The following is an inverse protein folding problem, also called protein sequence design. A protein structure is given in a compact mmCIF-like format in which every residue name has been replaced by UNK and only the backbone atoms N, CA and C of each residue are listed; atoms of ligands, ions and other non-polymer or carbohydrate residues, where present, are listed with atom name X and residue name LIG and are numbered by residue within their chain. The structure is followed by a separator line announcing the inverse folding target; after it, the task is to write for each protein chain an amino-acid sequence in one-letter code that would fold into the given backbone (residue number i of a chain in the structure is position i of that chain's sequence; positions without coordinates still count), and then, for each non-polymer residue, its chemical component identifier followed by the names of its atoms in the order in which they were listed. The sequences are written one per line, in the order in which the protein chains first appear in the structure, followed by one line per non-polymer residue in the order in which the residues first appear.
data_IF_958264672230
#
_entry.id   IF_958264672230
#
_cell.length_a   1.000
_cell.length_b   1.000
_cell.length_c   1.000
_cell.angle_alpha   90.00
_cell.angle_beta   90.00
_cell.angle_gamma   90.00
#
_symmetry.space_group_name_H-M   'P 1'
#
loop_
_entity.id
_entity.type
_entity.pdbx_description
1 polymer ?
#
# COMPACT_ATOMS: atom_id res chain seq x y z
N UNK A 1 -36.65 38.44 -21.32
CA UNK A 1 -35.61 37.32 -21.39
C UNK A 1 -35.99 35.88 -21.66
N UNK A 2 -35.16 35.74 -22.55
CA UNK A 2 -35.07 34.07 -22.77
C UNK A 2 -34.20 33.69 -21.68
N UNK A 3 -34.40 32.16 -21.17
CA UNK A 3 -34.86 30.79 -22.07
C UNK A 3 -35.16 29.69 -20.92
N UNK A 4 -36.09 29.20 -21.75
CA UNK A 4 -36.57 27.70 -21.27
C UNK A 4 -36.30 26.34 -21.98
N UNK A 5 -35.46 25.36 -20.92
CA UNK A 5 -35.28 23.95 -21.51
C UNK A 5 -35.61 23.45 -22.78
N UNK A 6 -34.57 22.30 -23.71
CA UNK A 6 -35.04 21.00 -23.13
C UNK A 6 -34.11 19.94 -23.93
N UNK A 7 -33.80 18.80 -23.35
CA UNK A 7 -33.67 17.46 -23.21
C UNK A 7 -33.84 17.11 -24.82
N UNK A 8 -33.15 16.10 -25.87
CA UNK A 8 -33.48 14.93 -26.67
C UNK A 8 -34.27 15.58 -27.33
N UNK A 9 -33.85 14.96 -28.72
CA UNK A 9 -34.21 14.74 -29.82
C UNK A 9 -33.13 14.17 -30.90
N UNK A 10 -32.85 12.87 -31.12
CA UNK A 10 -32.51 12.12 -32.33
C UNK A 10 -33.26 12.48 -33.41
N UNK A 11 -33.00 12.78 -34.52
CA UNK A 11 -33.35 12.00 -35.88
C UNK A 11 -32.36 12.22 -37.20
N UNK A 12 -32.66 10.83 -37.50
CA UNK A 12 -31.96 10.62 -38.82
C UNK A 12 -31.72 11.69 -40.10
N UNK A 13 -30.92 11.73 -40.95
CA UNK A 13 -31.67 12.43 -42.65
C UNK A 13 -30.35 11.34 -43.49
N UNK A 14 -30.22 10.16 -43.65
CA UNK A 14 -30.13 9.94 -45.20
C UNK A 14 -30.41 10.20 -46.14
N UNK A 15 -29.10 9.92 -47.47
CA UNK A 15 -29.50 10.37 -48.70
C UNK A 15 -29.13 11.68 -49.41
N UNK A 16 -28.40 12.14 -50.03
CA UNK A 16 -28.56 12.32 -51.46
C UNK A 16 -26.89 12.60 -52.06
N UNK A 17 -26.48 11.59 -53.74
CA UNK A 17 -25.55 11.48 -53.54
C UNK A 17 -25.42 12.52 -54.72
N UNK A 18 -24.08 13.21 -54.86
CA UNK A 18 -23.87 14.27 -55.77
C UNK A 18 -22.79 14.95 -56.03
N UNK A 19 -21.70 14.71 -56.36
CA UNK A 19 -20.46 15.15 -57.34
C UNK A 19 -19.63 16.01 -56.92
N UNK A 20 -18.20 15.37 -57.16
CA UNK A 20 -17.03 16.36 -57.48
C UNK A 20 -16.67 17.38 -56.10
N UNK A 21 -15.40 17.24 -55.54
CA UNK A 21 -13.73 16.87 -55.52
C UNK A 21 -12.87 16.67 -54.50
N UNK A 22 -12.04 16.24 -55.50
CA UNK A 22 -10.42 15.34 -54.53
C UNK A 22 -9.78 16.80 -53.66
N UNK A 23 -9.69 16.26 -52.46
CA UNK A 23 -8.48 16.50 -51.67
C UNK A 23 -7.62 15.63 -50.76
N UNK A 24 -6.69 15.30 -51.29
CA UNK A 24 -5.69 14.22 -50.25
C UNK A 24 -5.78 14.49 -48.83
N UNK A 25 -6.08 13.61 -48.23
CA UNK A 25 -5.35 13.14 -46.50
C UNK A 25 -5.43 11.96 -46.23
N UNK A 26 -4.74 11.27 -46.55
CA UNK A 26 -4.56 9.76 -45.36
C UNK A 26 -3.59 10.41 -44.68
N UNK A 27 -4.57 9.91 -43.71
CA UNK A 27 -4.26 9.77 -42.17
C UNK A 27 -4.53 8.95 -41.45
N UNK A 28 -3.58 8.17 -41.48
CA UNK A 28 -3.65 6.94 -40.90
C UNK A 28 -3.65 7.55 -39.58
N UNK A 29 -4.58 6.95 -38.53
CA UNK A 29 -5.07 7.02 -37.33
C UNK A 29 -4.61 5.76 -37.13
N UNK A 30 -3.47 5.82 -36.75
CA UNK A 30 -1.97 4.94 -36.30
C UNK A 30 -2.71 5.07 -34.44
N UNK A 31 -2.14 4.05 -33.49
CA UNK A 31 -1.74 4.92 -32.62
C UNK A 31 -2.52 5.31 -31.35
N UNK A 32 -3.95 4.82 -30.16
CA UNK A 32 -3.99 5.09 -29.32
C UNK A 32 -3.78 3.55 -28.66
N UNK A 33 -1.70 3.33 -28.76
CA UNK A 33 -1.97 2.49 -27.78
C UNK A 33 -1.66 2.52 -26.29
N UNK A 34 -2.63 2.15 -25.49
CA UNK A 34 -2.20 2.74 -24.30
C UNK A 34 -1.55 1.91 -23.38
N UNK A 35 -0.17 2.75 -23.39
CA UNK A 35 0.80 1.88 -22.74
C UNK A 35 0.44 1.51 -21.62
N UNK A 36 -0.22 0.21 -21.23
CA UNK A 36 0.51 -0.22 -19.52
C UNK A 36 0.24 -2.00 -20.49
N UNK A 37 1.36 -1.69 -21.31
CA UNK A 37 2.03 -3.55 -21.26
C UNK A 37 3.05 -3.91 -19.99
N UNK A 38 2.56 -4.61 -19.50
CA UNK A 38 2.98 -5.16 -18.47
C UNK A 38 4.01 -6.21 -18.28
N UNK A 39 4.64 -5.73 -20.34
CA UNK A 39 4.85 -7.47 -21.05
C UNK A 39 6.63 -7.29 -21.19
N UNK A 40 6.86 -7.74 -20.09
CA UNK A 40 8.98 -7.25 -19.53
C UNK A 40 9.43 -8.46 -20.74
N UNK A 41 9.65 -8.34 -22.07
CA UNK A 41 10.22 -9.16 -22.66
C UNK A 41 11.65 -8.28 -23.70
N UNK A 42 12.73 -9.12 -24.29
CA UNK A 42 12.68 -8.31 -25.53
C UNK A 42 12.30 -9.27 -26.86
N UNK A 43 12.69 -8.78 -27.97
CA UNK A 43 12.47 -9.62 -29.31
C UNK A 43 13.77 -9.76 -29.66
N UNK A 44 14.17 -11.02 -29.91
CA UNK A 44 15.47 -11.11 -30.64
C UNK A 44 15.21 -10.47 -32.35
N UNK A 45 16.43 -10.87 -33.26
CA UNK A 45 16.26 -10.68 -34.65
C UNK A 45 15.76 -11.70 -35.17
N UNK A 46 15.10 -12.67 -34.90
CA UNK A 46 14.63 -14.09 -35.48
C UNK A 46 12.90 -14.22 -34.92
N UNK A 47 12.67 -12.53 -34.37
CA UNK A 47 11.14 -12.55 -33.95
C UNK A 47 10.68 -13.26 -32.29
N UNK A 48 11.74 -14.13 -31.77
CA UNK A 48 11.41 -14.59 -30.14
C UNK A 48 11.81 -13.81 -29.26
N UNK A 49 10.51 -14.02 -28.31
CA UNK A 49 10.17 -13.26 -27.49
C UNK A 49 10.93 -13.95 -26.21
N UNK A 50 12.24 -13.41 -25.25
CA UNK A 50 13.09 -13.44 -24.33
C UNK A 50 12.10 -13.07 -23.03
N UNK A 51 12.27 -13.58 -22.30
CA UNK A 51 11.29 -13.24 -20.91
C UNK A 51 12.24 -12.72 -20.20
N UNK A 52 12.44 -11.67 -19.76
CA UNK A 52 12.85 -10.64 -18.95
C UNK A 52 12.51 -10.11 -17.26
N UNK A 53 11.39 -11.04 -17.40
CA UNK A 53 10.73 -10.80 -15.85
C UNK A 53 11.87 -10.78 -14.99
N UNK A 54 12.91 -11.77 -14.93
CA UNK A 54 13.79 -11.97 -13.30
C UNK A 54 14.50 -10.65 -13.40
N UNK A 55 14.87 -9.62 -14.74
CA UNK A 55 15.88 -8.88 -14.82
C UNK A 55 15.21 -7.55 -14.77
N UNK A 56 13.82 -7.60 -15.44
CA UNK A 56 13.11 -6.25 -15.18
C UNK A 56 12.04 -6.11 -13.26
N UNK A 57 12.14 -7.32 -12.77
CA UNK A 57 12.01 -7.13 -11.31
C UNK A 57 12.73 -6.50 -10.51
N UNK A 58 12.95 -5.13 -11.00
CA UNK A 58 13.49 -4.10 -10.98
C UNK A 58 12.01 -3.51 -9.75
N UNK A 59 11.27 -4.15 -10.13
CA UNK A 59 9.47 -4.12 -9.19
C UNK A 59 9.43 -4.86 -7.96
N UNK A 60 10.44 -4.45 -6.92
CA UNK A 60 9.98 -4.62 -5.78
C UNK A 60 11.43 -3.97 -4.90
N UNK A 61 12.34 -2.77 -5.64
CA UNK A 61 13.38 -1.83 -5.47
C UNK A 61 12.18 -0.58 -5.10
N UNK A 62 11.28 -0.65 -4.77
CA UNK A 62 10.63 0.52 -4.42
C UNK A 62 10.37 0.78 -3.52
N UNK A 63 10.86 2.30 -2.46
CA UNK A 63 11.05 3.17 -1.46
C UNK A 63 9.75 3.27 -1.03
N UNK A 64 8.88 2.80 0.11
CA UNK A 64 7.97 2.90 0.45
C UNK A 64 7.99 4.12 1.27
N UNK A 65 6.76 5.28 0.90
CA UNK A 65 6.97 6.57 1.92
C UNK A 65 5.90 6.54 2.60
N UNK A 66 5.75 6.74 3.65
CA UNK A 66 4.90 6.71 4.45
C UNK A 66 4.65 8.14 5.39
N UNK A 67 3.54 9.12 5.45
CA UNK A 67 3.95 9.84 6.01
C UNK A 67 3.14 9.62 7.81
N UNK A 68 3.83 10.97 7.99
CA UNK A 68 3.79 10.96 9.67
C UNK A 68 2.56 11.84 9.64
N UNK A 69 1.52 11.28 10.58
CA UNK A 69 0.23 12.03 10.84
C UNK A 69 0.58 13.05 11.88
N UNK A 70 1.51 12.98 12.88
CA UNK A 70 2.00 13.74 14.33
C UNK A 70 3.32 13.40 14.50
N UNK A 71 3.88 13.73 15.65
CA UNK A 71 4.41 13.01 16.65
C UNK A 71 3.97 13.15 18.48
N UNK A 72 4.12 12.32 18.98
CA UNK A 72 4.16 12.35 20.67
C UNK A 72 5.01 12.24 21.23
N UNK A 73 5.48 13.09 21.93
CA UNK A 73 6.82 12.94 22.78
C UNK A 73 7.97 12.19 21.62
N UNK A 74 8.19 12.87 20.46
CA UNK A 74 8.98 13.01 19.53
C UNK A 74 9.10 11.65 18.81
N UNK A 75 8.03 10.70 18.83
CA UNK A 75 7.81 9.41 18.35
C UNK A 75 6.81 9.75 17.05
N UNK A 76 6.91 9.19 15.70
CA UNK A 76 5.96 9.52 14.89
C UNK A 76 4.86 8.21 15.29
N UNK A 77 3.60 9.22 15.00
CA UNK A 77 2.31 8.73 14.53
C UNK A 77 1.96 8.14 13.34
N UNK A 78 1.90 7.20 13.43
CA UNK A 78 1.33 6.22 12.11
C UNK A 78 0.02 5.84 11.61
N UNK A 79 -0.77 5.59 10.67
CA UNK A 79 -1.88 4.99 10.83
C UNK A 79 -1.75 4.08 9.71
N UNK A 80 -2.10 3.16 10.49
CA UNK A 80 -2.01 1.24 9.84
C UNK A 80 -3.53 0.59 9.74
N UNK A 81 -3.55 -0.04 8.74
CA UNK A 81 -4.88 -0.88 8.49
C UNK A 81 -4.55 -1.84 9.24
N UNK A 82 -5.57 -2.94 9.86
CA UNK A 82 -5.70 -3.70 10.31
C UNK A 82 -6.94 -4.60 9.47
N UNK A 83 -6.35 -6.06 9.68
CA UNK A 83 -7.96 -6.78 9.09
C UNK A 83 -7.94 -5.95 7.37
N UNK A 84 -7.74 -5.34 6.78
CA UNK A 84 -8.16 -4.86 5.64
C UNK A 84 -9.22 -3.52 5.46
N UNK A 85 -9.36 -3.25 7.17
CA UNK A 85 -10.59 -1.91 6.94
C UNK A 85 -10.33 -1.07 8.31
N UNK A 86 -10.40 -1.95 9.52
CA UNK A 86 -9.81 -1.22 10.77
C UNK A 86 -8.36 -0.28 10.62
N UNK A 87 -8.47 1.04 10.36
CA UNK A 87 -7.61 2.14 10.38
C UNK A 87 -7.58 2.22 12.11
N UNK A 88 -6.41 2.51 12.74
CA UNK A 88 -5.68 3.00 14.12
C UNK A 88 -4.45 3.55 13.89
N UNK A 89 -4.47 4.62 14.85
CA UNK A 89 -3.52 5.52 14.79
C UNK A 89 -2.38 4.32 15.76
N UNK A 90 -0.86 4.38 15.16
CA UNK A 90 -0.01 3.88 16.03
C UNK A 90 1.35 4.50 16.40
N UNK A 91 2.21 4.03 17.42
CA UNK A 91 3.61 4.59 17.29
C UNK A 91 4.63 3.75 16.64
N UNK A 92 5.18 4.23 15.70
CA UNK A 92 6.35 3.63 15.57
C UNK A 92 7.38 4.08 16.15
N UNK A 93 7.93 2.37 16.60
CA UNK A 93 8.85 2.29 17.59
C UNK A 93 9.94 0.97 17.47
N UNK A 94 10.74 1.37 16.91
CA UNK A 94 11.98 0.88 16.96
C UNK A 94 12.71 -0.02 17.67
N UNK A 95 12.26 0.28 19.02
CA UNK A 95 13.08 -0.22 20.26
C UNK A 95 12.15 -1.50 20.55
N UNK A 96 10.65 -1.42 19.67
CA UNK A 96 9.93 -3.16 20.17
C UNK A 96 10.41 -4.33 19.39
N UNK A 97 10.76 -5.07 19.13
CA UNK A 97 10.66 -6.10 19.13
C UNK A 97 9.20 -6.69 18.14
N UNK A 98 8.30 -6.62 18.86
CA UNK A 98 6.86 -6.74 18.55
C UNK A 98 6.18 -5.72 18.17
N UNK A 99 5.06 -5.59 17.56
CA UNK A 99 4.11 -5.25 16.97
C UNK A 99 2.95 -5.26 18.00
N UNK A 100 2.40 -4.40 19.44
CA UNK A 100 1.36 -4.43 20.29
C UNK A 100 0.81 -3.74 20.47
N UNK A 101 -0.74 -4.50 20.50
CA UNK A 101 -1.90 -3.71 20.10
C UNK A 101 -2.75 -3.82 22.08
N UNK A 102 -3.62 -2.42 21.33
CA UNK A 102 -4.61 -2.38 22.99
C UNK A 102 -5.28 -3.83 23.23
N UNK A 103 -6.05 -3.60 24.22
CA UNK A 103 -6.96 -4.31 24.94
C UNK A 103 -8.23 -3.84 23.76
N UNK A 104 -8.45 -2.72 24.05
CA UNK A 104 -9.91 -2.29 22.87
C UNK A 104 -9.44 -2.51 21.48
N UNK A 105 -8.39 -2.57 20.99
CA UNK A 105 -8.29 -3.07 19.76
C UNK A 105 -8.52 -4.09 19.37
N UNK A 106 -8.45 -5.13 20.09
CA UNK A 106 -7.91 -6.36 20.29
C UNK A 106 -9.27 -6.97 20.19
N UNK A 107 -10.77 -6.25 21.14
CA UNK A 107 -11.88 -5.84 20.78
C UNK A 107 -12.59 -5.97 19.87
N UNK A 108 -12.46 -5.13 19.44
CA UNK A 108 -12.54 -4.73 17.97
C UNK A 108 -11.83 -5.43 16.99
N UNK A 109 -10.90 -5.97 16.61
CA UNK A 109 -10.55 -6.98 15.90
C UNK A 109 -11.01 -8.27 16.21
N UNK A 110 -11.83 -8.77 17.03
CA UNK A 110 -12.25 -10.06 17.45
C UNK A 110 -10.90 -10.83 17.75
N UNK A 111 -9.68 -10.20 18.42
CA UNK A 111 -8.58 -10.80 18.62
C UNK A 111 -8.40 -11.84 20.16
N UNK A 112 -8.58 -13.18 19.87
CA UNK A 112 -9.01 -13.70 20.59
C UNK A 112 -7.33 -14.59 21.32
N UNK A 113 -6.77 -14.84 22.29
CA UNK A 113 -5.32 -14.34 23.10
C UNK A 113 -5.47 -16.29 23.03
N UNK A 114 -4.43 -16.83 22.71
CA UNK A 114 -4.39 -18.26 22.85
C UNK A 114 -2.92 -19.05 23.35
N UNK A 115 -2.19 -17.64 23.71
CA UNK A 115 -0.46 -18.22 24.40
C UNK A 115 -0.39 -16.95 25.12
N UNK A 116 0.27 -16.88 25.70
CA UNK A 116 1.06 -15.60 26.79
C UNK A 116 2.73 -15.76 26.62
N UNK A 117 3.62 -14.74 26.38
CA UNK A 117 4.71 -14.63 26.13
C UNK A 117 5.34 -13.36 27.02
N UNK A 118 6.75 -13.94 28.07
CA UNK A 118 7.21 -12.59 28.84
C UNK A 118 8.38 -11.88 27.59
N UNK A 119 7.87 -10.61 28.07
CA UNK A 119 8.74 -10.23 27.70
C UNK A 119 9.58 -8.94 28.68
N UNK A 120 10.52 -8.44 28.49
CA UNK A 120 11.95 -7.16 28.56
C UNK A 120 11.10 -6.00 28.46
N UNK A 121 11.37 -5.34 29.07
CA UNK A 121 10.92 -3.70 29.00
C UNK A 121 12.08 -2.86 29.47
N UNK A 122 12.10 -1.91 28.96
CA UNK A 122 13.18 -0.89 29.04
C UNK A 122 13.66 -0.38 30.56
N UNK A 123 12.50 -1.09 31.24
CA UNK A 123 12.87 -0.48 32.80
C UNK A 123 13.81 -1.58 33.61
N UNK A 124 14.02 -2.59 32.51
CA UNK A 124 14.31 -3.86 33.31
C UNK A 124 13.63 -4.67 34.32
N UNK A 125 12.08 -4.40 33.87
CA UNK A 125 11.19 -5.21 33.98
C UNK A 125 10.79 -6.72 33.36
N UNK A 126 9.81 -7.63 33.47
CA UNK A 126 9.95 -8.63 32.77
C UNK A 126 7.95 -8.35 33.03
N UNK A 127 7.44 -8.52 31.85
CA UNK A 127 5.43 -8.36 31.76
C UNK A 127 5.47 -9.18 30.54
N UNK A 128 4.64 -10.24 31.61
CA UNK A 128 3.74 -11.47 30.60
C UNK A 128 2.78 -10.69 29.87
N UNK A 129 2.46 -10.76 28.47
CA UNK A 129 1.61 -10.56 27.49
C UNK A 129 0.41 -11.48 27.14
N UNK A 130 -0.66 -11.78 27.19
CA UNK A 130 -1.41 -12.67 26.32
C UNK A 130 -1.31 -12.12 24.67
N UNK A 131 -0.85 -13.23 24.20
CA UNK A 131 -0.91 -12.67 22.46
C UNK A 131 -2.19 -13.31 21.69
N UNK A 132 -2.48 -12.48 20.85
CA UNK A 132 -3.23 -12.96 19.77
C UNK A 132 -2.80 -13.20 18.08
N UNK A 133 -3.54 -13.36 17.66
CA UNK A 133 -3.78 -13.31 16.40
C UNK A 133 -4.60 -12.31 15.12
N UNK A 134 -3.80 -11.18 14.52
CA UNK A 134 -4.59 -10.45 13.55
C UNK A 134 -4.62 -11.24 11.51
N UNK A 135 -5.25 -10.68 10.99
CA UNK A 135 -5.29 -11.51 9.98
C UNK A 135 -4.08 -10.83 9.11
N UNK A 136 -4.15 -9.24 8.86
CA UNK A 136 -2.97 -8.55 8.22
C UNK A 136 -2.81 -7.10 9.61
N UNK A 137 -2.03 -6.51 8.54
CA UNK A 137 -1.31 -5.60 9.38
C UNK A 137 -0.85 -4.82 7.80
N UNK A 138 -1.54 -3.60 7.23
CA UNK A 138 -1.00 -2.89 5.97
C UNK A 138 -0.41 -1.37 6.83
N UNK A 139 0.70 -0.71 6.20
CA UNK A 139 1.33 0.17 5.78
C UNK A 139 1.47 0.53 4.83
N UNK A 140 0.97 1.88 3.93
CA UNK A 140 0.92 1.81 2.53
C UNK A 140 1.17 1.03 1.83
N UNK A 141 1.88 0.79 0.75
CA UNK A 141 1.87 -0.72 0.16
C UNK A 141 2.47 -2.12 0.85
N UNK A 142 2.85 -1.88 2.52
CA UNK A 142 3.20 -3.04 2.92
C UNK A 142 2.31 -3.97 3.34
N UNK A 143 1.66 -5.09 3.24
CA UNK A 143 1.24 -5.83 3.85
C UNK A 143 1.48 -7.00 4.64
N UNK A 144 1.78 -7.57 6.06
CA UNK A 144 2.26 -8.41 6.51
C UNK A 144 0.92 -9.42 7.03
N UNK A 145 0.78 -10.31 6.89
CA UNK A 145 -0.25 -10.95 7.23
C UNK A 145 -0.27 -12.00 8.14
N UNK A 146 -1.56 -12.54 8.76
CA UNK A 146 -0.71 -13.70 9.84
C UNK A 146 -0.27 -13.65 11.01
N UNK A 147 -0.62 -12.32 11.59
CA UNK A 147 0.66 -11.61 12.65
C UNK A 147 0.31 -11.74 14.11
N UNK A 148 1.24 -12.68 14.75
CA UNK A 148 0.91 -12.79 16.28
C UNK A 148 1.14 -11.34 16.84
N UNK A 149 0.81 -10.88 18.02
CA UNK A 149 0.62 -9.62 18.60
C UNK A 149 0.24 -9.96 20.13
N UNK A 150 1.03 -9.13 20.99
CA UNK A 150 0.72 -9.09 21.98
C UNK A 150 -0.18 -7.78 22.40
N UNK A 151 -1.10 -8.17 23.54
CA UNK A 151 -2.23 -7.74 23.86
C UNK A 151 -1.67 -6.89 25.41
N UNK A 152 -1.57 -5.76 25.11
CA UNK A 152 -1.31 -4.72 26.62
C UNK A 152 -2.92 -4.31 26.54
N UNK A 153 -3.06 -5.08 28.16
CA UNK A 153 -4.19 -4.34 28.89
C UNK A 153 -4.27 -2.60 29.68
N UNK A 154 -3.39 -2.19 29.59
CA UNK A 154 -3.10 -0.92 30.19
C UNK A 154 -2.60 -0.01 29.10
N UNK A 155 -2.23 -0.17 28.00
CA UNK A 155 -1.97 0.40 26.75
C UNK A 155 -3.07 1.37 25.93
N UNK A 156 -2.77 2.73 26.20
CA UNK A 156 -4.18 3.33 25.46
C UNK A 156 -3.75 3.42 23.72
N UNK A 157 -1.95 3.44 23.20
CA UNK A 157 -2.11 3.71 21.91
C UNK A 157 -1.32 2.13 21.50
N UNK A 158 -1.13 1.35 20.39
CA UNK A 158 -0.43 0.34 19.84
C UNK A 158 0.60 1.00 19.48
N UNK A 159 1.80 -0.21 19.42
CA UNK A 159 2.69 0.06 18.84
C UNK A 159 3.52 -0.93 17.74
N UNK A 160 4.27 -0.38 16.87
CA UNK A 160 4.22 -1.10 15.53
C UNK A 160 5.83 -1.24 15.72
N UNK A 161 5.89 -2.55 16.09
CA UNK A 161 7.95 -2.87 16.16
C UNK A 161 8.16 -3.28 14.68
N UNK A 162 9.55 -3.89 15.15
CA UNK A 162 10.41 -4.20 14.07
C UNK A 162 9.96 -5.71 13.30
N UNK A 163 9.07 -6.16 14.15
CA UNK A 163 8.08 -7.34 13.32
C UNK A 163 7.93 -7.16 12.14
N UNK A 164 6.84 -5.84 11.92
CA UNK A 164 6.14 -5.69 10.74
C UNK A 164 7.21 -5.12 9.62
N UNK A 165 8.21 -4.55 10.15
CA UNK A 165 8.87 -4.15 8.72
C UNK A 165 10.06 -5.55 8.13
N UNK A 166 10.17 -6.36 9.17
CA UNK A 166 11.05 -7.23 8.47
C UNK A 166 12.50 -7.10 8.63
N UNK A 167 12.89 -7.02 7.28
CA UNK A 167 14.62 -6.73 6.57
C UNK A 167 14.00 -5.60 5.83
N UNK A 168 13.53 -4.89 6.42
CA UNK A 168 13.56 -3.60 5.46
C UNK A 168 14.13 -2.25 6.11
N UNK A 169 15.19 -1.85 5.53
CA UNK A 169 15.79 -0.25 5.87
C UNK A 169 14.51 1.06 6.05
N UNK A 170 14.81 1.08 7.29
CA UNK A 170 13.74 2.47 7.44
C UNK A 170 14.47 3.73 7.95
N UNK A 171 14.09 4.62 7.36
CA UNK A 171 14.48 5.76 7.55
C UNK A 171 13.38 6.79 8.14
N UNK A 172 14.14 7.59 9.07
CA UNK A 172 12.43 8.30 9.75
C UNK A 172 13.20 9.81 9.84
N UNK A 173 12.72 10.46 8.21
CA UNK A 173 12.84 11.97 8.23
C UNK A 173 11.80 13.23 9.56
N UNK A 174 11.47 13.89 9.02
CA UNK A 174 10.62 14.64 9.59
C UNK A 174 9.27 14.69 9.40
N UNK A 175 8.73 14.33 8.45
CA UNK A 175 7.29 14.20 8.05
C UNK A 175 7.32 13.07 7.34
N UNK A 176 8.20 12.18 7.01
CA UNK A 176 7.76 10.68 6.33
C UNK A 176 9.22 9.74 6.41
N UNK A 177 8.29 8.83 6.83
CA UNK A 177 9.21 7.45 6.62
C UNK A 177 9.47 6.65 5.43
N UNK A 178 10.14 6.67 5.13
CA UNK A 178 11.32 5.49 4.21
C UNK A 178 11.25 4.39 4.58
N UNK A 179 10.80 3.54 3.54
CA UNK A 179 10.99 2.10 3.86
C UNK A 179 11.35 1.22 2.75
N UNK A 180 12.57 0.99 2.51
CA UNK A 180 13.80 0.20 1.29
C UNK A 180 14.02 -1.15 1.33
N UNK A 181 14.24 -1.86 0.52
CA UNK A 181 14.75 -3.56 0.36
C UNK A 181 16.43 -3.16 1.14
N UNK A 182 16.79 -4.12 2.25
CA UNK A 182 18.11 -3.72 2.21
C UNK A 182 19.27 -4.08 1.27
N UNK A 183 19.82 -3.24 0.81
CA UNK A 183 20.62 -3.80 -0.13
C UNK A 183 21.74 -4.39 0.83
N UNK A 184 21.98 -5.93 0.01
CA UNK A 184 23.47 -6.22 0.76
C UNK A 184 24.61 -5.66 0.27
N UNK A 185 25.78 -5.26 0.73
CA UNK A 185 26.75 -4.89 0.04
C UNK A 185 27.42 -5.37 -0.35
#
# INVERSE_FOLDING_TARGET
MSKINLATITLIVSSLIGMSDLFVNKFNFVNQANAQDLDCFMVNSKGRRIDLSGLCSSSQNETVRIPIKRRMRGIPIVEVTFNGNRVYEMMLDTGASRTLITAEMAQTLNVVPDTSEEFDIADGSKVSFPIGKVKSISLGSLKVQMMPVPIATKANMGLLGHDFFGNLDIKIGRNVIELSPRRSL
#
